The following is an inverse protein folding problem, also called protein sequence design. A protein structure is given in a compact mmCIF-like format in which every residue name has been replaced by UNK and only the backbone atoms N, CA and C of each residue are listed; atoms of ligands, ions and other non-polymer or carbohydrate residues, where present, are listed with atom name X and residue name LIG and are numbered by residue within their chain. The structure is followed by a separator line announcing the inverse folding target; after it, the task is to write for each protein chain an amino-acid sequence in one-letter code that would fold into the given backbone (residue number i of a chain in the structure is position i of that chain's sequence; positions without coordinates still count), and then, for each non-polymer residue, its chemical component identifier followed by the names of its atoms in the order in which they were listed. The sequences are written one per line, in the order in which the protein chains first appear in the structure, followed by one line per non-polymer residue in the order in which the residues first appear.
data_IF_714465196360
#
_entry.id   IF_714465196360
#
_cell.length_a   1.000
_cell.length_b   1.000
_cell.length_c   1.000
_cell.angle_alpha   90.00
_cell.angle_beta   90.00
_cell.angle_gamma   90.00
#
_symmetry.space_group_name_H-M   'P 1'
#
loop_
_entity.id
_entity.type
_entity.pdbx_description
1 polymer ?
#
# COMPACT_ATOMS: atom_id res chain seq x y z
N UNK A 1 -10.39 18.32 13.48
CA UNK A 1 -9.26 18.67 13.44
C UNK A 1 -8.13 17.81 13.95
N UNK A 2 -7.82 16.80 13.35
CA UNK A 2 -6.75 15.81 13.58
C UNK A 2 -5.35 15.40 13.56
N UNK A 3 -4.90 16.52 14.34
CA UNK A 3 -3.43 16.19 14.15
C UNK A 3 -2.96 14.97 14.55
N UNK A 4 -2.62 13.98 13.58
CA UNK A 4 -1.84 12.71 13.87
C UNK A 4 -0.27 13.23 14.00
N UNK A 5 0.42 13.17 15.61
CA UNK A 5 1.35 13.53 15.84
C UNK A 5 2.23 12.52 15.19
N UNK A 6 3.00 11.57 14.15
CA UNK A 6 3.83 10.51 13.85
C UNK A 6 4.91 10.97 15.40
N UNK A 7 4.86 9.80 16.10
CA UNK A 7 6.08 10.22 16.82
C UNK A 7 7.26 9.43 16.26
N UNK A 8 7.97 10.14 15.05
CA UNK A 8 9.08 9.76 14.64
C UNK A 8 9.90 9.67 15.35
N UNK A 9 10.34 8.53 16.55
CA UNK A 9 11.25 8.21 17.17
C UNK A 9 12.19 7.53 16.07
N UNK A 10 13.67 8.95 15.72
CA UNK A 10 14.21 8.84 15.04
C UNK A 10 14.60 7.65 14.36
N UNK A 11 13.92 6.90 13.44
CA UNK A 11 14.67 5.79 13.18
C UNK A 11 16.13 6.35 12.88
N UNK A 12 17.17 5.49 12.53
CA UNK A 12 18.29 5.38 12.14
C UNK A 12 18.70 5.86 10.60
N UNK A 13 19.82 6.71 10.38
CA UNK A 13 19.84 7.17 9.04
C UNK A 13 19.67 5.96 8.14
N UNK A 14 18.41 6.00 7.29
CA UNK A 14 18.17 4.97 6.16
C UNK A 14 18.89 5.07 5.03
N UNK A 15 19.28 4.13 4.60
CA UNK A 15 19.93 4.31 3.25
C UNK A 15 19.04 4.69 2.41
N UNK A 16 19.48 5.25 1.42
CA UNK A 16 18.56 5.73 -0.04
C UNK A 16 18.41 4.21 -0.67
N UNK A 17 19.08 3.27 -1.12
CA UNK A 17 19.19 1.73 -1.28
C UNK A 17 17.95 1.21 -0.33
N UNK A 18 17.74 1.13 0.62
CA UNK A 18 16.54 0.93 1.53
C UNK A 18 15.08 1.25 1.11
N UNK A 19 15.75 2.70 0.92
CA UNK A 19 14.36 3.60 0.34
C UNK A 19 13.54 2.94 -0.78
N UNK A 20 14.53 2.65 -1.68
CA UNK A 20 14.24 2.28 -3.24
C UNK A 20 13.67 0.81 -3.25
N UNK A 21 14.34 0.01 -2.19
CA UNK A 21 13.70 -0.99 -2.12
C UNK A 21 11.85 -1.32 -1.66
N UNK A 22 11.93 -0.51 -0.71
CA UNK A 22 10.72 -0.35 -0.21
C UNK A 22 9.84 0.28 -1.04
N UNK A 23 10.09 1.12 -1.87
CA UNK A 23 9.33 1.99 -3.04
C UNK A 23 9.08 1.07 -4.08
N UNK A 24 10.10 -0.25 -4.67
CA UNK A 24 9.82 -1.18 -5.41
C UNK A 24 8.95 -2.58 -5.06
N UNK A 25 9.10 -2.56 -3.77
CA UNK A 25 7.69 -2.94 -2.92
C UNK A 25 6.68 -2.73 -2.97
N UNK A 26 6.72 -1.48 -2.78
CA UNK A 26 5.17 -0.94 -2.72
C UNK A 26 4.62 -1.25 -4.70
N UNK A 27 5.33 -0.92 -5.54
CA UNK A 27 5.08 -0.74 -6.96
C UNK A 27 4.65 -2.26 -7.32
N UNK A 28 5.26 -3.14 -6.70
CA UNK A 28 4.74 -4.91 -6.91
C UNK A 28 3.33 -5.19 -6.61
N UNK A 29 3.21 -4.58 -5.41
CA UNK A 29 2.21 -4.22 -4.96
C UNK A 29 0.67 -3.99 -5.66
N UNK A 30 1.10 -2.71 -5.93
CA UNK A 30 0.39 -1.84 -6.96
C UNK A 30 0.03 -3.14 -7.72
N UNK A 31 1.06 -3.24 -8.62
CA UNK A 31 0.58 -4.38 -10.00
C UNK A 31 -0.06 -5.61 -9.75
N UNK A 32 0.39 -5.97 -8.58
CA UNK A 32 -0.30 -7.30 -8.16
C UNK A 32 -1.84 -7.17 -7.81
N UNK A 33 -2.15 -5.95 -7.13
CA UNK A 33 -3.75 -5.83 -7.00
C UNK A 33 -4.51 -5.39 -8.17
N UNK A 34 -3.54 -4.34 -9.11
CA UNK A 34 -4.66 -4.34 -10.48
C UNK A 34 -4.57 -5.84 -10.86
N UNK A 35 -3.67 -6.39 -11.23
CA UNK A 35 -3.61 -7.61 -11.71
C UNK A 35 -4.63 -8.26 -11.43
N UNK A 36 -4.91 -8.72 -10.15
CA UNK A 36 -5.91 -9.31 -9.35
C UNK A 36 -7.12 -8.89 -9.83
N UNK A 37 -7.86 -7.51 -9.71
CA UNK A 37 -8.88 -7.02 -10.24
C UNK A 37 -9.45 -7.54 -11.65
N UNK A 38 -7.98 -7.08 -12.54
CA UNK A 38 -8.50 -7.17 -13.64
C UNK A 38 -8.79 -8.71 -14.08
N UNK A 39 -7.94 -10.07 -13.32
CA UNK A 39 -7.51 -10.84 -13.91
C UNK A 39 -8.66 -11.96 -13.52
N UNK A 40 -8.86 -12.04 -12.43
CA UNK A 40 -9.57 -12.80 -11.54
C UNK A 40 -10.70 -12.24 -10.37
N UNK A 41 -10.87 -10.81 -10.80
CA UNK A 41 -11.98 -10.28 -10.55
C UNK A 41 -12.12 -10.31 -8.86
N UNK A 42 -10.69 -10.64 -8.85
CA UNK A 42 -10.79 -10.04 -7.09
C UNK A 42 -10.69 -8.72 -6.34
N UNK A 43 -10.64 -8.42 -5.29
CA UNK A 43 -10.23 -7.25 -4.08
C UNK A 43 -9.45 -7.41 -3.52
N UNK A 44 -8.02 -6.84 -3.78
CA UNK A 44 -7.31 -7.27 -2.19
C UNK A 44 -7.16 -6.24 -1.59
N UNK A 45 -8.22 -6.36 -0.32
CA UNK A 45 -8.47 -5.56 0.63
C UNK A 45 -7.58 -5.12 1.38
N UNK A 46 -6.74 -3.72 1.28
CA UNK A 46 -5.58 -3.50 1.75
C UNK A 46 -5.85 -1.91 2.60
N UNK A 47 -5.81 -1.85 3.62
CA UNK A 47 -5.62 -0.46 4.04
C UNK A 47 -4.35 -0.19 5.07
N UNK A 48 -3.89 0.82 5.21
CA UNK A 48 -2.75 0.97 5.91
C UNK A 48 -2.17 0.94 7.06
N UNK A 49 -3.10 0.42 7.97
CA UNK A 49 -2.85 -0.62 9.31
C UNK A 49 -2.41 -1.86 8.71
N UNK A 50 -2.71 -2.67 7.60
CA UNK A 50 -2.27 -3.53 7.10
C UNK A 50 -0.81 -3.91 6.58
N UNK A 51 -0.21 -2.82 6.55
CA UNK A 51 1.36 -2.49 6.04
C UNK A 51 2.21 -2.64 6.81
N UNK A 52 3.37 -3.55 6.66
CA UNK A 52 4.28 -3.57 7.98
C UNK A 52 5.69 -3.20 7.09
N UNK A 53 6.96 -2.71 7.12
CA UNK A 53 8.02 -2.70 6.91
C UNK A 53 8.90 -3.72 8.49
N UNK A 54 9.31 -4.63 7.81
CA UNK A 54 10.07 -5.53 9.00
C UNK A 54 11.70 -5.02 8.87
N UNK A 55 12.15 -5.55 10.29
CA UNK A 55 13.26 -5.24 10.59
C UNK A 55 14.16 -6.47 11.41
N UNK A 56 15.54 -6.58 10.84
CA UNK A 56 16.50 -5.53 9.82
C UNK A 56 16.06 -5.41 8.44
N UNK A 57 15.93 -6.47 7.63
CA UNK A 57 15.66 -6.69 6.27
C UNK A 57 14.57 -5.72 5.51
N UNK A 58 14.17 -4.94 5.81
CA UNK A 58 13.19 -3.63 5.27
C UNK A 58 12.24 -4.65 4.27
N UNK A 59 11.81 -5.32 4.39
CA UNK A 59 10.60 -5.96 3.31
C UNK A 59 9.33 -5.50 4.26
N UNK A 60 8.62 -5.32 2.79
CA UNK A 60 6.96 -4.97 2.96
C UNK A 60 6.43 -5.83 3.45
N UNK A 61 5.56 -6.33 4.09
CA UNK A 61 4.53 -7.09 4.42
C UNK A 61 3.49 -6.73 4.68
N UNK A 62 2.32 -7.67 4.84
CA UNK A 62 0.68 -7.06 4.39
C UNK A 62 0.55 -8.37 5.86
N UNK A 63 -0.54 -7.91 6.35
CA UNK A 63 -0.96 -8.46 6.99
C UNK A 63 -2.54 -8.68 7.42
N UNK A 64 -3.34 -9.58 7.94
CA UNK A 64 -4.93 -9.29 8.03
C UNK A 64 -5.56 -8.63 6.42
N UNK A 65 -4.95 -9.17 5.66
CA UNK A 65 -5.91 -8.75 4.60
C UNK A 65 -7.05 -9.57 4.20
N UNK A 66 -7.46 -9.06 2.89
CA UNK A 66 -8.75 -10.25 1.97
C UNK A 66 -8.80 -10.32 1.19
N UNK A 67 -9.77 -11.14 0.89
CA UNK A 67 -9.73 -11.11 -1.05
C UNK A 67 -11.63 -11.15 -0.82
N UNK A 68 -11.67 -10.26 -1.87
CA UNK A 68 -12.94 -10.34 -1.89
C UNK A 68 -13.65 -9.91 -2.98
N UNK A 69 -14.82 -11.19 -4.07
CA UNK A 69 -15.47 -10.91 -5.12
C UNK A 69 -15.62 -9.28 -5.67
N UNK A 70 -15.31 -8.69 -6.69
CA UNK A 70 -15.56 -7.68 -7.07
C UNK A 70 -17.16 -6.89 -6.96
N UNK A 71 -17.76 -7.83 -7.25
CA UNK A 71 -19.15 -8.04 -7.46
C UNK A 71 -20.43 -7.68 -6.11
N UNK A 72 -19.39 -7.91 -4.85
CA UNK A 72 -19.41 -7.24 -3.38
C UNK A 72 -19.18 -5.86 -2.97
N UNK A 73 -18.50 -5.83 -3.92
CA UNK A 73 -18.19 -4.28 -3.45
C UNK A 73 -18.85 -2.73 -4.21
N UNK A 74 -18.95 -2.05 -3.68
CA UNK A 74 -19.73 -1.01 -4.23
C UNK A 74 -18.12 -0.12 -4.37
N UNK A 75 -18.21 0.32 -5.50
CA UNK A 75 -17.07 1.26 -5.94
C UNK A 75 -17.51 2.94 -4.95
N UNK A 76 -16.72 3.44 -4.71
CA UNK A 76 -16.92 4.55 -3.80
C UNK A 76 -17.29 5.45 -4.63
N UNK A 77 -18.14 6.54 -4.01
CA UNK A 77 -18.63 7.43 -5.18
C UNK A 77 -17.40 8.66 -6.09
N UNK A 78 -17.22 8.13 -7.37
CA UNK A 78 -16.66 8.36 -8.14
C UNK A 78 -15.13 7.75 -8.80
N UNK A 79 -14.95 6.60 -8.63
CA UNK A 79 -14.08 5.91 -8.97
C UNK A 79 -14.28 4.62 -9.55
N UNK A 80 -13.64 4.42 -11.03
CA UNK A 80 -13.67 3.31 -11.91
C UNK A 80 -14.39 1.90 -11.33
N UNK A 81 -13.60 2.10 -10.64
CA UNK A 81 -13.33 0.05 -9.79
C UNK A 81 -13.27 0.49 -8.09
N UNK A 82 -13.20 -0.61 -7.42
CA UNK A 82 -13.18 -0.32 -6.02
C UNK A 82 -12.15 -0.95 -5.38
N UNK A 83 -11.03 -1.32 -6.27
CA UNK A 83 -9.50 -1.52 -6.14
C UNK A 83 -8.72 -0.50 -6.06
N UNK A 84 -9.23 1.09 -6.58
CA UNK A 84 -8.65 1.87 -6.94
C UNK A 84 -8.60 2.84 -5.68
N UNK A 85 -9.45 2.73 -4.82
CA UNK A 85 -9.06 2.83 -3.36
C UNK A 85 -7.68 2.80 -2.62
N UNK A 86 -7.64 1.59 -2.82
CA UNK A 86 -6.63 0.85 -1.77
C UNK A 86 -5.16 0.77 -2.93
N UNK A 87 -5.10 0.87 -4.27
CA UNK A 87 -3.68 1.38 -5.09
C UNK A 87 -3.79 2.81 -4.28
N UNK A 88 -4.52 4.01 -4.34
CA UNK A 88 -4.42 4.75 -3.97
C UNK A 88 -3.74 5.31 -2.60
N UNK A 89 -4.42 4.25 -2.19
CA UNK A 89 -3.14 4.17 -0.16
C UNK A 89 -1.84 3.88 -0.91
N UNK A 90 -1.40 2.81 -1.42
CA UNK A 90 -0.33 2.45 -1.70
C UNK A 90 0.50 3.69 -2.82
N UNK A 91 -0.04 3.95 -3.54
CA UNK A 91 0.87 5.50 -4.60
C UNK A 91 0.86 6.85 -3.60
N UNK A 92 0.04 6.68 -2.40
CA UNK A 92 0.75 7.88 -1.68
C UNK A 92 1.80 7.00 -0.46
N UNK A 93 2.06 5.90 -0.50
CA UNK A 93 3.19 5.73 0.29
C UNK A 93 4.20 5.33 -0.77
N UNK A 94 3.97 5.46 -2.01
CA UNK A 94 5.30 5.50 -2.92
C UNK A 94 5.94 7.34 -3.07
N UNK A 95 4.52 7.94 -3.01
CA UNK A 95 5.13 9.38 -2.76
C UNK A 95 5.38 10.13 -1.57
N UNK A 96 5.11 9.38 -0.94
CA UNK A 96 5.79 9.46 0.54
C UNK A 96 7.66 9.31 1.13
N UNK A 97 7.98 8.31 -0.01
CA UNK A 97 8.92 7.68 -0.06
C UNK A 97 10.06 8.45 -0.50
N UNK A 98 9.36 9.25 -1.41
CA UNK A 98 10.03 9.99 -2.61
C UNK A 98 11.45 10.88 -2.32
N UNK A 99 12.25 10.19 -3.51
CA UNK A 99 13.67 9.95 -3.40
C UNK A 99 14.34 10.97 -3.78
N UNK A 100 13.67 12.26 -4.46
CA UNK A 100 13.78 13.69 -5.12
C UNK A 100 15.24 14.31 -4.25
#
# INVERSE_FOLDING_TARGET
RWDFEFDVGRFGRIKKKVLLKITEDFRRLIEYTETLAREEKLILDIHTENLIITLPEFELKIFDFHLFDEHLYESTQGLASPEQDHIAVLERFVDSLDLH
#
